data_IF_247484077983
#
_entry.id   IF_247484077983
#
_cell.length_a   1.000
_cell.length_b   1.000
_cell.length_c   1.000
_cell.angle_alpha   90.00
_cell.angle_beta   90.00
_cell.angle_gamma   90.00
#
_symmetry.space_group_name_H-M   'P 1'
#
loop_
_entity.id
_entity.type
_entity.pdbx_description
1 polymer ?
#
# COMPACT_ATOMS: atom_id res chain seq x y z
N UNK A 1 2.75 -11.50 26.27
CA UNK A 1 1.18 -10.98 26.08
C UNK A 1 1.29 -10.72 24.42
N UNK A 2 1.62 -11.33 23.51
CA UNK A 2 1.92 -10.56 21.97
C UNK A 2 0.26 -10.11 21.91
N UNK A 3 0.32 -8.89 21.68
CA UNK A 3 -0.82 -8.07 21.25
C UNK A 3 -0.75 -8.66 19.75
N UNK A 4 -2.02 -8.71 19.46
CA UNK A 4 -2.35 -8.92 17.33
C UNK A 4 -2.26 -7.37 17.39
N UNK A 5 -1.70 -7.32 16.58
CA UNK A 5 -1.00 -5.74 15.61
C UNK A 5 -1.91 -5.62 14.90
N UNK A 6 -2.49 -6.63 14.22
CA UNK A 6 -3.21 -6.84 13.01
C UNK A 6 -4.46 -6.82 13.10
N UNK A 7 -5.10 -6.96 14.77
CA UNK A 7 -6.49 -7.06 14.66
C UNK A 7 -6.98 -5.15 14.80
N UNK A 8 -5.69 -4.33 15.25
CA UNK A 8 -5.42 -2.82 15.67
C UNK A 8 -6.52 -1.99 14.82
N UNK A 9 -7.58 -1.74 14.85
CA UNK A 9 -8.54 -0.83 13.99
C UNK A 9 -7.42 0.64 12.95
N UNK A 10 -7.00 1.27 14.39
CA UNK A 10 -5.72 2.02 13.93
C UNK A 10 -4.68 1.62 12.60
N UNK A 11 -4.13 0.72 12.28
CA UNK A 11 -3.49 0.00 11.32
C UNK A 11 -4.24 -0.43 10.06
N UNK A 12 -4.42 1.31 9.44
CA UNK A 12 -4.64 1.51 8.01
C UNK A 12 -3.80 1.65 7.43
N UNK A 13 -2.86 2.71 7.50
CA UNK A 13 -1.50 2.78 7.16
C UNK A 13 -0.21 3.30 8.39
N UNK A 14 0.17 1.88 8.55
CA UNK A 14 1.09 2.06 10.04
C UNK A 14 2.55 1.56 8.98
N UNK A 15 3.17 2.44 8.99
CA UNK A 15 4.52 2.66 8.82
C UNK A 15 5.03 3.16 7.60
N UNK A 16 5.18 3.96 7.33
CA UNK A 16 6.49 4.43 6.53
C UNK A 16 7.26 5.68 7.13
N UNK A 17 7.88 5.52 8.32
CA UNK A 17 9.31 5.89 9.04
C UNK A 17 10.08 6.62 7.71
N UNK A 18 10.75 7.76 8.11
CA UNK A 18 11.83 7.90 7.08
C UNK A 18 13.22 7.14 6.62
N UNK A 19 13.12 5.84 7.58
CA UNK A 19 13.91 4.59 7.13
C UNK A 19 12.38 4.00 6.34
N UNK A 20 12.98 3.43 4.67
CA UNK A 20 11.85 2.63 3.68
C UNK A 20 12.07 1.44 3.90
N UNK A 21 11.94 0.67 5.50
CA UNK A 21 12.60 -0.65 5.24
C UNK A 21 10.96 -1.42 5.41
N UNK A 22 9.79 -1.20 5.41
CA UNK A 22 8.57 -2.11 5.50
C UNK A 22 7.00 -1.06 5.75
N UNK A 23 6.04 -2.22 5.35
CA UNK A 23 4.63 -1.15 5.34
C UNK A 23 3.88 -2.30 6.54
N UNK A 24 2.56 -1.79 7.02
CA UNK A 24 2.03 -2.84 7.57
C UNK A 24 0.24 -1.69 7.52
N UNK A 25 -0.70 -2.18 6.91
CA UNK A 25 -2.05 -2.11 7.03
C UNK A 25 -2.35 -2.17 5.63
N UNK A 26 -3.69 -1.80 5.25
CA UNK A 26 -4.60 -1.76 3.95
C UNK A 26 -3.80 -1.95 2.72
N UNK A 27 -3.88 -2.86 1.71
CA UNK A 27 -3.00 -2.64 0.23
C UNK A 27 -3.69 -1.18 -0.30
N UNK A 28 -4.25 -0.94 -0.30
CA UNK A 28 -5.16 0.47 -0.35
C UNK A 28 -4.12 1.50 -0.51
N UNK A 29 -3.49 1.82 0.41
CA UNK A 29 -2.39 2.46 0.87
C UNK A 29 -1.25 2.32 0.26
N UNK A 30 -1.00 1.12 -0.11
CA UNK A 30 0.11 1.56 -1.47
C UNK A 30 -0.13 1.77 -2.92
N UNK A 31 -1.25 1.82 -2.64
CA UNK A 31 -1.92 3.10 -4.12
C UNK A 31 -1.70 4.46 -4.01
N UNK A 32 -0.60 4.99 -4.59
CA UNK A 32 -0.42 6.29 -4.31
C UNK A 32 -0.28 7.35 -5.79
N UNK A 33 -1.69 7.56 -6.18
CA UNK A 33 -1.89 8.61 -7.26
C UNK A 33 -0.96 9.84 -6.70
N UNK A 34 0.26 9.92 -8.00
CA UNK A 34 1.18 11.05 -7.32
C UNK A 34 0.58 12.69 -6.80
N UNK A 35 -0.46 12.86 -7.59
CA UNK A 35 -1.48 14.44 -7.55
C UNK A 35 -2.12 13.97 -5.91
N UNK A 36 -2.40 13.10 -5.38
CA UNK A 36 -2.84 12.58 -3.99
C UNK A 36 -1.91 12.77 -3.35
N UNK A 37 -0.54 12.34 -3.63
CA UNK A 37 0.31 11.93 -2.09
C UNK A 37 1.38 13.00 -2.55
N UNK A 38 1.22 14.08 -3.43
CA UNK A 38 2.14 15.34 -3.03
C UNK A 38 1.22 16.28 -2.18
N UNK A 39 0.02 16.04 -2.54
CA UNK A 39 -1.06 16.81 -1.30
C UNK A 39 -1.39 16.27 0.04
N UNK A 40 -0.68 14.71 0.37
CA UNK A 40 -0.53 14.67 1.52
C UNK A 40 0.62 15.12 2.19
N UNK A 41 1.66 15.00 1.19
CA UNK A 41 2.78 15.93 2.19
C UNK A 41 2.74 17.19 2.35
N UNK A 42 1.54 17.96 2.13
CA UNK A 42 1.77 19.51 2.24
C UNK A 42 0.76 19.93 3.35
N UNK A 43 1.45 19.89 4.72
CA UNK A 43 0.10 20.53 5.85
C UNK A 43 -0.88 20.97 5.75
N UNK A 44 -1.11 22.15 4.56
CA UNK A 44 -1.74 22.75 4.13
C UNK A 44 -2.85 22.07 3.73
N UNK A 45 -3.08 20.96 3.45
CA UNK A 45 -4.42 20.46 2.58
C UNK A 45 -4.65 19.09 3.65
N UNK A 46 -4.50 18.56 4.95
CA UNK A 46 -4.44 17.52 5.57
C UNK A 46 -5.85 17.23 5.22
N UNK A 47 -6.95 18.10 5.95
CA UNK A 47 -8.32 17.18 6.10
C UNK A 47 -8.76 17.30 4.66
N UNK A 48 -8.64 18.25 4.23
CA UNK A 48 -9.41 18.15 2.35
C UNK A 48 -8.57 16.92 2.03
N UNK A 49 -7.11 16.38 1.91
CA UNK A 49 -6.86 15.20 1.52
C UNK A 49 -7.10 13.71 2.05
N UNK A 50 -7.18 14.13 3.45
CA UNK A 50 -7.85 13.06 4.22
C UNK A 50 -8.92 12.33 3.47
N UNK A 51 -10.27 13.32 3.61
CA UNK A 51 -11.10 12.83 2.74
C UNK A 51 -10.92 11.72 1.58
N UNK A 52 -10.18 12.80 0.63
CA UNK A 52 -9.93 12.11 -0.67
C UNK A 52 -9.54 10.62 -0.67
N UNK A 53 -8.44 10.53 0.35
CA UNK A 53 -7.68 9.38 0.48
C UNK A 53 -8.82 7.97 1.07
N UNK A 54 -8.99 8.58 1.81
CA UNK A 54 -10.19 7.99 2.46
C UNK A 54 -11.67 7.44 1.26
N UNK A 55 -11.88 7.88 0.33
CA UNK A 55 -12.86 7.86 -0.43
C UNK A 55 -12.01 6.90 -2.01
N UNK A 56 -10.54 7.70 -2.34
CA UNK A 56 -9.69 6.68 -2.63
C UNK A 56 -9.78 4.96 -2.36
N UNK A 57 -9.92 4.63 -0.57
CA UNK A 57 -9.55 3.48 -0.28
C UNK A 57 -10.85 2.70 -0.33
N UNK A 58 -11.55 3.73 0.01
CA UNK A 58 -12.94 2.69 -0.31
C UNK A 58 -13.61 2.19 -1.92
N UNK A 59 -13.39 2.94 -2.60
CA UNK A 59 -13.19 2.39 -4.18
C UNK A 59 -12.18 1.32 -4.31
N UNK A 60 -10.85 1.64 -3.78
CA UNK A 60 -9.81 0.61 -4.21
C UNK A 60 -10.38 -0.25 -3.72
N UNK A 61 -10.96 -1.09 -2.61
CA UNK A 61 -11.68 -2.03 -2.04
C UNK A 61 -12.91 -2.46 -3.08
N UNK A 62 -13.59 -1.53 -3.69
CA UNK A 62 -14.57 -2.45 -3.87
C UNK A 62 -13.95 -2.72 -5.48
N UNK A 63 -12.85 -2.14 -6.13
CA UNK A 63 -12.89 -2.51 -7.04
C UNK A 63 -11.41 -3.48 -7.58
N UNK A 64 -10.39 -3.55 -6.17
CA UNK A 64 -9.42 -4.30 -6.81
C UNK A 64 -9.01 -5.62 -5.81
N UNK A 65 -8.98 -6.60 -6.38
CA UNK A 65 -8.83 -7.58 -5.31
C UNK A 65 -7.61 -7.50 -4.46
N UNK A 66 -8.05 -7.68 -3.18
CA UNK A 66 -6.73 -7.83 -1.94
C UNK A 66 -5.70 -8.76 -2.84
N UNK A 67 -5.85 -10.02 -3.95
CA UNK A 67 -5.05 -10.77 -4.51
C UNK A 67 -4.02 -10.35 -5.24
N UNK A 68 -4.35 -9.08 -6.20
CA UNK A 68 -4.09 -8.67 -7.29
C UNK A 68 -2.79 -7.97 -6.58
N UNK A 69 -2.69 -7.28 -5.53
CA UNK A 69 -1.86 -6.76 -4.82
C UNK A 69 -0.83 -7.81 -4.18
N UNK A 70 -1.20 -8.46 -3.90
CA UNK A 70 -0.81 -10.01 -2.83
C UNK A 70 0.18 -10.25 -4.01
N UNK A 71 -0.52 -11.01 -4.99
CA UNK A 71 0.48 -11.88 -5.81
C UNK A 71 1.92 -10.54 -6.97
N UNK A 72 1.21 -9.57 -6.73
CA UNK A 72 1.96 -8.63 -7.41
C UNK A 72 3.34 -8.27 -6.84
N UNK A 73 3.01 -8.01 -5.07
CA UNK A 73 4.46 -7.38 -4.49
C UNK A 73 5.16 -9.26 -3.81
N UNK A 74 4.00 -10.32 -4.07
CA UNK A 74 5.52 -11.40 -4.06
C UNK A 74 6.22 -11.98 -5.34
N UNK A 75 5.70 -11.14 -6.58
CA UNK A 75 6.24 -11.46 -7.77
C UNK A 75 7.71 -10.79 -7.48
N UNK A 76 8.00 -9.48 -6.75
CA UNK A 76 8.81 -8.24 -6.61
C UNK A 76 9.74 -8.60 -5.78
N UNK A 77 9.33 -9.51 -4.56
CA UNK A 77 9.83 -8.82 -3.19
C UNK A 77 10.26 -10.37 -3.24
N UNK A 78 9.65 -11.46 -3.75
CA UNK A 78 9.28 -12.76 -2.91
C UNK A 78 8.48 -13.29 -2.06
N UNK A 79 8.17 -14.46 -1.50
CA UNK A 79 6.75 -14.93 -0.91
C UNK A 79 6.91 -14.61 0.56
N UNK A 80 8.11 -14.89 0.83
CA UNK A 80 8.44 -14.09 2.49
C UNK A 80 8.59 -13.09 2.89
N UNK A 81 8.45 -12.20 1.71
CA UNK A 81 8.23 -10.84 2.05
C UNK A 81 7.11 -10.05 2.30
N UNK A 82 5.79 -10.93 1.70
CA UNK A 82 4.59 -10.32 2.06
C UNK A 82 3.88 -11.78 2.78
N UNK A 83 3.38 -11.05 3.66
CA UNK A 83 2.46 -11.48 4.76
C UNK A 83 0.71 -11.20 4.56
N UNK A 84 0.27 -11.94 4.64
CA UNK A 84 -1.08 -11.68 4.98
C UNK A 84 -1.62 -11.78 6.57
N UNK A 85 -1.78 -10.13 7.41
CA UNK A 85 -2.11 -10.52 8.18
C UNK A 85 -3.53 -10.65 9.08
N UNK A 86 -4.50 -11.05 8.05
CA UNK A 86 -6.07 -11.17 8.91
C UNK A 86 -6.60 -8.82 8.69
N UNK A 87 -7.72 -9.18 8.49
CA UNK A 87 -8.38 -7.78 8.73
C UNK A 87 -8.24 -7.09 7.42
N UNK A 88 -7.88 -7.62 6.84
CA UNK A 88 -7.69 -6.80 5.48
C UNK A 88 -6.11 -6.48 4.69
N UNK A 89 -5.31 -6.56 5.81
CA UNK A 89 -3.56 -5.87 5.98
C UNK A 89 -2.84 -7.44 5.96
N UNK A 90 -1.75 -6.43 5.18
CA UNK A 90 -0.35 -7.17 4.60
C UNK A 90 0.42 -6.69 5.79
N UNK A 91 1.45 -7.45 5.96
CA UNK A 91 3.06 -6.74 6.29
C UNK A 91 3.61 -6.93 4.71
N UNK A 92 5.04 -5.92 4.40
CA UNK A 92 5.61 -5.68 2.93
C UNK A 92 7.13 -5.66 3.55
N UNK A 93 7.89 -6.40 3.49
CA UNK A 93 9.35 -6.13 3.55
C UNK A 93 10.04 -5.44 2.59
N UNK A 94 10.29 -4.80 2.04
CA UNK A 94 11.57 -4.44 1.07
C UNK A 94 12.76 -4.66 1.60
N UNK A 95 13.43 -5.47 2.48
CA UNK A 95 15.10 -5.59 2.59
C UNK A 95 14.60 -6.55 3.31
N UNK A 96 15.95 -7.66 3.19
CA UNK A 96 16.07 -8.99 4.22
C UNK A 96 16.02 -9.29 5.69
N UNK A 97 15.55 -10.10 6.18
CA UNK A 97 15.35 -10.09 7.40
C UNK A 97 16.01 -9.30 8.10
N UNK A 98 17.73 -9.15 8.03
CA UNK A 98 18.77 -8.62 8.84
C UNK A 98 18.31 -6.61 8.10
N UNK A 99 17.18 -6.42 7.26
CA UNK A 99 17.30 -5.09 7.33
C UNK A 99 18.77 -4.67 6.69
N UNK A 100 19.72 -5.15 6.57
CA UNK A 100 21.19 -4.85 5.73
C UNK A 100 20.77 -4.92 4.18
N UNK A 101 20.12 -5.55 3.51
CA UNK A 101 20.22 -5.73 2.16
C UNK A 101 18.71 -5.68 1.38
N UNK A 102 18.87 -4.38 0.83
CA UNK A 102 17.89 -4.01 0.32
C UNK A 102 17.16 -4.87 -1.17
N UNK A 103 16.13 -5.98 -0.95
CA UNK A 103 15.62 -6.77 -1.97
C UNK A 103 15.09 -5.70 -3.48
N UNK A 104 14.62 -4.80 -3.01
CA UNK A 104 13.82 -4.52 -4.33
C UNK A 104 13.89 -2.68 -3.68
N UNK A 105 14.18 -1.53 -4.62
CA UNK A 105 13.57 -0.20 -4.27
C UNK A 105 12.10 -0.08 -3.79
N UNK A 106 11.72 0.30 -2.49
CA UNK A 106 10.19 0.10 -2.60
C UNK A 106 9.75 1.71 -3.25
N UNK A 107 10.55 2.31 -3.78
CA UNK A 107 9.50 3.65 -4.77
C UNK A 107 9.64 3.10 -6.20
N UNK A 108 10.57 2.18 -6.70
CA UNK A 108 9.91 1.29 -7.76
C UNK A 108 9.09 0.30 -7.36
N UNK A 109 8.95 -0.51 -6.51
CA UNK A 109 8.01 -1.15 -6.42
C UNK A 109 6.62 -0.74 -6.32
N UNK A 110 6.82 0.44 -5.33
CA UNK A 110 4.79 1.32 -5.43
C UNK A 110 5.01 1.85 -6.59
N UNK A 111 5.63 2.49 -7.47
CA UNK A 111 5.22 3.15 -8.85
C UNK A 111 5.22 1.77 -9.84
N UNK A 112 5.36 1.07 -9.98
CA UNK A 112 5.51 -0.63 -10.92
C UNK A 112 3.72 -1.02 -10.09
N UNK A 113 3.26 -0.90 -9.18
CA UNK A 113 2.62 -1.41 -8.53
C UNK A 113 1.16 -0.75 -8.81
N UNK A 114 1.53 0.67 -8.60
CA UNK A 114 0.39 1.94 -9.09
C UNK A 114 0.20 2.09 -10.62
N UNK A 115 0.99 1.47 -11.25
CA UNK A 115 0.90 1.16 -12.78
C UNK A 115 0.04 0.00 -13.16
N UNK A 116 0.66 -1.28 -12.96
CA UNK A 116 0.00 -2.42 -12.71
C UNK A 116 -1.65 -2.11 -12.08
N UNK A 117 -2.05 -1.73 -11.22
CA UNK A 117 -3.58 -1.38 -10.93
C UNK A 117 -3.85 -0.46 -11.94
N UNK A 118 -3.65 0.54 -12.40
CA UNK A 118 -4.40 1.58 -13.03
C UNK A 118 -4.29 0.68 -14.58
N UNK A 119 -3.47 -0.24 -14.91
CA UNK A 119 -3.57 -1.04 -16.12
C UNK A 119 -5.31 -2.31 -15.99
N UNK A 120 -5.38 -2.89 -14.71
CA UNK A 120 -6.44 -3.58 -14.48
C UNK A 120 -7.66 -2.57 -14.75
N UNK A 121 -7.87 -1.69 -13.67
CA UNK A 121 -8.76 -0.41 -13.76
C UNK A 121 -9.39 -0.38 -15.48
N UNK A 122 -8.21 -0.02 -16.10
CA UNK A 122 -7.94 0.21 -17.86
C UNK A 122 -9.34 -0.90 -18.00
N UNK A 123 -8.52 -2.28 -18.23
CA UNK A 123 -8.80 -3.15 -18.78
C UNK A 123 -10.59 -3.33 -18.48
N UNK A 124 -11.23 -3.13 -17.12
CA UNK A 124 -12.24 -3.19 -16.44
C UNK A 124 -13.11 -2.14 -16.66
N UNK A 125 -12.78 -0.64 -17.13
CA UNK A 125 -13.41 0.54 -17.64
C UNK A 125 -13.71 1.60 -16.78
N UNK A 126 -12.75 1.01 -15.58
CA UNK A 126 -12.65 1.57 -14.29
C UNK A 126 -12.14 2.70 -13.91
N UNK A 127 -12.10 3.67 -12.89
CA UNK A 127 -10.77 4.69 -12.42
C UNK A 127 -11.26 4.59 -11.18
N UNK A 128 -9.74 4.52 -10.22
CA UNK A 128 -10.29 4.37 -9.13
C UNK A 128 -9.54 6.15 -8.46
N UNK A 129 -8.73 6.90 -9.47
CA UNK A 129 -8.66 8.27 -8.95
C UNK A 129 -8.09 9.26 -10.20
N UNK A 130 -8.92 10.34 -10.40
CA UNK A 130 -8.66 11.02 -11.50
C UNK A 130 -7.48 11.85 -11.55
#
# INVERSE_FOLDING_TARGET
MFIDVASQTSIKELWFGQGWNAFMGEPAFLYRPSKLFDRVQHSLYILKTKDEVLSLVDRFHRQIPAELVTHFLRERLDYDSVQEMGDNKILVRFYDRELTKLKADPRVVLKDLGEHINRYCAEKGVKLYN
#
